data_IF_109110130518
#
_entry.id   IF_109110130518
#
_cell.length_a   1.000
_cell.length_b   1.000
_cell.length_c   1.000
_cell.angle_alpha   90.00
_cell.angle_beta   90.00
_cell.angle_gamma   90.00
#
_symmetry.space_group_name_H-M   'P 1'
#
loop_
_entity.id
_entity.type
_entity.pdbx_description
1 polymer ?
#
# COMPACT_ATOMS: atom_id res chain seq x y z
N UNK A 1 10.72 -2.25 1.01
CA UNK A 1 9.98 -3.27 0.31
C UNK A 1 8.56 -2.40 0.21
N UNK A 2 7.57 -2.47 -0.85
CA UNK A 2 6.56 -1.98 -1.32
C UNK A 2 5.57 -2.21 -1.27
N UNK A 3 4.29 -2.87 -0.68
CA UNK A 3 3.19 -3.63 -0.40
C UNK A 3 2.12 -2.61 -0.97
N UNK A 4 1.41 -3.26 -2.25
CA UNK A 4 0.12 -1.96 -3.15
C UNK A 4 -0.81 -2.62 -2.96
N UNK A 5 -2.10 -2.74 -2.36
CA UNK A 5 -3.02 -3.03 -1.46
C UNK A 5 -2.79 -4.09 -0.72
N UNK A 6 -1.83 -3.28 0.26
CA UNK A 6 -1.88 -3.95 1.28
C UNK A 6 -2.65 -4.39 2.93
N UNK A 7 -4.27 -4.17 2.42
CA UNK A 7 -5.48 -4.10 3.14
C UNK A 7 -5.15 -3.70 4.93
N UNK A 8 -5.28 -4.82 5.22
CA UNK A 8 -5.23 -4.18 6.95
C UNK A 8 -3.27 -4.74 7.53
N UNK A 9 -2.75 -4.99 6.46
CA UNK A 9 -1.52 -5.02 6.99
C UNK A 9 -0.88 -6.23 7.02
N UNK A 10 -1.94 -7.38 6.51
CA UNK A 10 -1.27 -8.98 6.51
C UNK A 10 0.28 -9.31 6.73
N UNK A 11 0.87 -8.56 5.48
CA UNK A 11 2.30 -8.60 5.05
C UNK A 11 2.88 -7.89 5.60
N UNK A 12 2.69 -7.08 6.58
CA UNK A 12 3.17 -6.48 7.31
C UNK A 12 3.82 -7.13 8.50
N UNK A 13 2.97 -7.77 9.16
CA UNK A 13 2.84 -8.79 10.07
C UNK A 13 3.13 -10.02 10.04
N UNK A 14 3.22 -10.60 9.05
CA UNK A 14 4.66 -11.88 8.44
C UNK A 14 6.10 -11.31 8.13
N UNK A 15 6.38 -10.18 8.02
CA UNK A 15 7.68 -9.20 8.07
C UNK A 15 7.83 -9.02 9.32
N UNK A 16 7.40 -8.91 10.18
CA UNK A 16 7.82 -8.21 11.78
C UNK A 16 9.00 -8.89 12.05
N UNK A 17 8.97 -10.40 12.05
CA UNK A 17 9.93 -11.25 12.37
C UNK A 17 11.01 -11.72 11.04
N UNK A 18 10.99 -11.26 9.92
CA UNK A 18 11.56 -11.08 9.30
C UNK A 18 12.78 -10.45 8.42
N UNK A 19 12.45 -8.83 8.68
CA UNK A 19 12.76 -7.61 8.14
C UNK A 19 13.85 -7.59 9.36
N UNK A 20 15.33 -7.30 9.64
CA UNK A 20 15.93 -6.93 10.13
C UNK A 20 16.23 -5.87 10.07
N UNK A 21 17.16 -4.93 10.70
CA UNK A 21 16.99 -3.49 11.31
C UNK A 21 17.33 -2.83 9.91
N UNK A 22 17.82 -2.83 8.90
CA UNK A 22 18.04 -2.52 7.84
C UNK A 22 16.43 -2.31 7.09
N UNK A 23 15.77 -3.50 7.06
CA UNK A 23 14.48 -3.28 6.19
C UNK A 23 13.97 -2.77 6.43
N UNK A 24 12.82 -1.99 5.80
CA UNK A 24 12.03 -1.31 5.15
C UNK A 24 10.43 -1.80 5.01
N UNK A 25 9.42 -2.01 5.15
CA UNK A 25 8.33 -1.88 4.83
C UNK A 25 7.20 -0.51 4.60
N UNK A 26 6.85 -0.41 3.61
CA UNK A 26 5.29 0.28 3.47
C UNK A 26 3.92 0.04 2.52
N UNK A 27 2.97 -0.19 3.43
CA UNK A 27 1.96 -0.62 3.07
C UNK A 27 1.37 0.61 2.07
N UNK A 28 0.98 0.68 0.97
CA UNK A 28 0.00 1.60 0.24
C UNK A 28 -1.18 1.03 0.02
N UNK A 29 -2.41 1.95 0.71
CA UNK A 29 -4.12 1.28 0.36
C UNK A 29 -5.06 2.44 -0.09
N UNK A 30 -5.65 2.48 -0.92
CA UNK A 30 -7.15 3.08 -1.35
C UNK A 30 -8.29 3.19 -0.04
N UNK A 31 -8.15 2.02 0.76
CA UNK A 31 -9.08 2.11 1.67
C UNK A 31 -8.73 2.79 2.50
N UNK A 32 -8.92 4.08 2.80
CA UNK A 32 -8.54 5.32 4.12
C UNK A 32 -8.74 4.23 5.90
N UNK A 33 -9.85 3.49 5.58
CA UNK A 33 -10.44 2.53 7.06
C UNK A 33 -9.36 2.04 7.20
N UNK A 34 -8.97 0.97 6.25
CA UNK A 34 -7.85 0.09 6.16
C UNK A 34 -6.38 0.64 6.63
N UNK A 35 -5.75 1.79 6.27
CA UNK A 35 -4.67 2.66 6.72
C UNK A 35 -4.72 2.50 7.62
N UNK A 36 -5.81 3.52 8.60
CA UNK A 36 -6.24 4.10 10.07
C UNK A 36 -5.89 2.88 10.29
N UNK A 37 -6.55 2.21 10.38
CA UNK A 37 -6.34 0.85 11.24
C UNK A 37 -5.20 0.31 11.31
N UNK A 38 -4.35 0.05 10.13
CA UNK A 38 -3.24 -0.44 10.39
C UNK A 38 -2.16 0.64 10.86
N UNK A 39 -2.47 1.97 10.77
CA UNK A 39 -1.20 2.54 11.48
C UNK A 39 -1.93 2.76 13.20
N UNK A 40 -2.85 2.37 13.58
CA UNK A 40 -3.32 2.53 15.01
C UNK A 40 -3.03 1.34 15.64
N UNK A 41 -3.21 -0.28 14.73
CA UNK A 41 -2.95 -1.17 15.55
C UNK A 41 -1.65 -2.06 15.44
N UNK A 42 -0.96 -1.18 14.24
CA UNK A 42 0.37 -2.40 13.97
C UNK A 42 1.25 -1.03 14.21
N UNK A 43 1.09 0.32 14.77
CA UNK A 43 2.40 1.21 15.20
C UNK A 43 3.22 0.28 16.38
N UNK A 44 3.19 -1.09 17.05
CA UNK A 44 4.18 -1.34 17.70
C UNK A 44 5.28 -2.39 16.65
N UNK A 45 5.16 -2.07 15.54
CA UNK A 45 6.27 -2.61 14.66
C UNK A 45 7.70 -1.92 14.22
N UNK A 46 7.10 -0.30 14.89
CA UNK A 46 8.09 0.56 14.62
C UNK A 46 7.96 1.81 13.19
N UNK A 47 8.85 2.11 13.61
CA UNK A 47 8.76 3.07 12.02
C UNK A 47 9.37 2.70 11.25
N UNK A 48 9.80 1.75 11.05
CA UNK A 48 10.43 0.77 9.76
C UNK A 48 9.19 0.55 9.13
N UNK A 49 8.05 0.49 9.56
CA UNK A 49 6.79 -0.37 9.04
C UNK A 49 5.88 1.27 9.00
N UNK A 50 5.56 0.95 7.69
CA UNK A 50 4.58 2.80 7.29
C UNK A 50 3.62 2.03 6.51
N UNK A 51 2.44 3.44 6.15
CA UNK A 51 1.18 2.57 5.87
C UNK A 51 0.51 4.17 5.56
N UNK A 52 0.50 3.84 3.95
CA UNK A 52 0.20 5.60 3.56
C UNK A 52 -1.20 5.53 2.52
N UNK A 53 -1.98 6.07 2.85
CA UNK A 53 -3.39 6.54 1.81
C UNK A 53 -3.01 6.48 0.45
N UNK A 54 -3.59 6.19 -0.57
CA UNK A 54 -3.42 7.07 -1.85
C UNK A 54 -5.02 6.88 -2.16
N UNK A 55 -5.13 8.23 -2.50
CA UNK A 55 -6.81 8.30 -2.85
C UNK A 55 -7.08 8.34 -4.40
N UNK A 56 -7.05 7.05 -4.65
CA UNK A 56 -6.63 6.71 -6.11
C UNK A 56 -8.53 6.31 -6.04
N UNK A 57 -9.16 7.00 -7.46
CA UNK A 57 -10.41 6.70 -7.81
C UNK A 57 -10.50 4.86 -7.94
N UNK A 58 -11.13 3.80 -7.17
CA UNK A 58 -11.66 2.86 -7.66
C UNK A 58 -13.22 2.44 -7.19
N UNK A 59 -13.87 1.93 -8.17
CA UNK A 59 -15.02 1.55 -8.29
C UNK A 59 -15.53 0.97 -7.23
N UNK A 60 -14.86 -0.03 -6.48
CA UNK A 60 -15.19 -1.09 -5.65
C UNK A 60 -14.72 -0.74 -3.79
N UNK A 61 -13.35 -0.05 -4.03
CA UNK A 61 -12.69 0.00 -2.61
C UNK A 61 -12.73 1.74 -2.47
N UNK A 62 -12.48 2.65 -3.26
CA UNK A 62 -12.57 3.84 -3.24
C UNK A 62 -13.29 5.17 -4.21
N UNK A 63 -14.72 4.36 -4.64
CA UNK A 63 -15.23 5.29 -5.40
C UNK A 63 -15.01 6.92 -5.58
N UNK A 64 -15.28 7.33 -4.32
CA UNK A 64 -15.18 8.87 -4.02
C UNK A 64 -13.53 9.08 -4.00
N UNK A 65 -13.32 8.70 -5.05
CA UNK A 65 -11.68 9.08 -4.79
C UNK A 65 -10.88 9.87 -6.06
N UNK A 66 -10.29 11.02 -5.21
CA UNK A 66 -10.37 12.22 -6.42
C UNK A 66 -8.91 12.35 -7.42
N UNK A 67 -8.29 11.61 -7.15
CA UNK A 67 -7.13 11.14 -8.07
C UNK A 67 -7.21 10.07 -9.19
N UNK A 68 -7.36 10.90 -10.18
CA UNK A 68 -7.53 10.21 -11.38
C UNK A 68 -6.22 9.02 -11.77
N UNK A 69 -6.57 7.54 -11.98
CA UNK A 69 -5.61 6.76 -12.39
C UNK A 69 -3.67 6.77 -12.73
N UNK A 70 -4.15 7.65 -13.91
CA UNK A 70 -2.69 8.36 -14.32
C UNK A 70 -1.75 9.54 -13.60
N UNK A 71 -2.15 9.80 -12.71
CA UNK A 71 -1.69 10.90 -11.80
C UNK A 71 -1.17 10.10 -10.77
N UNK A 72 -1.97 8.98 -9.91
CA UNK A 72 -1.71 7.87 -9.23
C UNK A 72 0.35 8.17 -8.72
N UNK A 73 0.30 8.72 -7.65
CA UNK A 73 1.78 8.35 -7.04
C UNK A 73 2.31 7.53 -6.03
N UNK A 74 2.92 6.51 -5.91
CA UNK A 74 3.11 5.45 -4.42
C UNK A 74 4.34 6.69 -3.86
N UNK A 75 3.59 6.61 -2.15
CA UNK A 75 4.41 7.77 -1.68
C UNK A 75 5.70 7.31 -0.84
N UNK A 76 6.53 7.14 -1.95
CA UNK A 76 7.82 6.65 -2.37
C UNK A 76 9.04 7.36 -2.68
N UNK A 77 9.92 7.61 -2.04
CA UNK A 77 11.22 8.24 -3.48
C UNK A 77 11.62 7.27 -3.97
N UNK A 78 12.30 7.82 -5.52
CA UNK A 78 12.57 6.45 -6.35
C UNK A 78 13.84 6.12 -5.97
N UNK A 79 14.12 4.44 -6.32
CA UNK A 79 15.16 3.38 -6.02
C UNK A 79 14.46 3.22 -4.31
N UNK A 80 13.52 3.48 -3.63
CA UNK A 80 13.29 3.09 -2.06
C UNK A 80 12.93 1.66 -1.63
N UNK A 81 12.30 0.79 -2.82
CA UNK A 81 12.26 -0.59 -2.60
C UNK A 81 12.86 -1.31 -3.21
N UNK A 82 13.27 -2.16 -3.23
CA UNK A 82 14.16 -3.14 -3.56
C UNK A 82 13.44 -4.48 -4.23
N UNK A 83 12.04 -4.44 -3.42
CA UNK A 83 10.86 -5.64 -3.98
C UNK A 83 9.76 -4.69 -3.90
N UNK A 84 8.98 -4.70 -4.73
CA UNK A 84 7.26 -3.90 -5.02
C UNK A 84 6.46 -5.63 -5.06
N UNK A 85 5.22 -5.35 -4.29
CA UNK A 85 4.25 -6.78 -4.59
C UNK A 85 3.08 -5.80 -4.78
N UNK A 86 2.48 -6.59 -5.61
CA UNK A 86 0.89 -5.99 -6.05
C UNK A 86 0.04 -7.96 -5.93
N UNK A 87 -0.21 -7.93 -4.42
CA UNK A 87 -1.00 -8.92 -4.26
C UNK A 87 -2.56 -8.58 -4.23
N UNK A 88 -3.17 -9.44 -5.08
CA UNK A 88 -4.62 -9.09 -5.53
C UNK A 88 -5.71 -8.25 -5.73
N UNK A 89 -4.23 -7.34 -6.65
CA UNK A 89 -5.28 -5.80 -6.87
C UNK A 89 -5.60 -6.03 -8.15
N UNK A 90 -4.96 -6.63 -9.01
CA UNK A 90 -5.30 -6.63 -11.05
C UNK A 90 -6.61 -7.40 -11.10
N UNK A 91 -7.13 -8.18 -9.67
CA UNK A 91 -8.30 -8.96 -9.85
C UNK A 91 -9.41 -8.62 -9.94
N UNK A 92 -9.33 -6.91 -9.43
CA UNK A 92 -10.04 -5.92 -8.87
C UNK A 92 -10.49 -4.77 -10.72
N UNK A 93 -9.49 -4.86 -11.56
CA UNK A 93 -9.36 -3.55 -12.19
C UNK A 93 -9.34 -3.56 -13.80
N UNK A 94 -9.87 -2.57 -14.71
CA UNK A 94 -9.74 -2.98 -15.01
C UNK A 94 -8.70 -2.68 -15.97
N UNK A 95 -8.16 -2.78 -17.53
CA UNK A 95 -7.05 -2.35 -18.41
C UNK A 95 -6.48 -1.43 -18.03
N UNK A 96 -7.01 -0.61 -17.92
CA UNK A 96 -6.96 0.78 -18.11
C UNK A 96 -6.01 1.42 -16.35
N UNK A 97 -6.89 0.78 -15.60
CA UNK A 97 -5.97 0.84 -14.14
C UNK A 97 -4.48 0.24 -13.88
N UNK A 98 -4.65 -0.95 -14.92
CA UNK A 98 -3.10 -2.13 -14.78
C UNK A 98 -2.23 -1.07 -15.46
N UNK A 99 -2.32 -0.41 -16.24
CA UNK A 99 -1.43 0.58 -16.71
C UNK A 99 -1.00 1.54 -16.17
N UNK A 100 -1.31 2.03 -15.02
CA UNK A 100 -1.55 3.16 -14.34
C UNK A 100 0.03 2.96 -13.19
N UNK A 101 0.14 1.61 -12.91
CA UNK A 101 1.05 0.85 -11.97
C UNK A 101 2.73 0.39 -13.11
#
# INVERSE_FOLDING_TARGET
MIDIGCHWGHLALALANLLDEEGAYLGVEVQLPAVRWAQARLAWLGDRFRFAHVDIQNDFYNPEGRTTRGAARIPADDDWADVIVIGSVFTHMQEDGVRAY
#
